data_IF_847455199188
#
_entry.id   IF_847455199188
#
_cell.length_a   1.000
_cell.length_b   1.000
_cell.length_c   1.000
_cell.angle_alpha   90.00
_cell.angle_beta   90.00
_cell.angle_gamma   90.00
#
_symmetry.space_group_name_H-M   'P 1'
#
loop_
_entity.id
_entity.type
_entity.pdbx_description
1 polymer ?
#
# COMPACT_ATOMS: atom_id res chain seq x y z
N UNK A 1 22.63 9.87 4.79
CA UNK A 1 21.59 9.65 5.32
C UNK A 1 20.86 8.65 5.84
N UNK A 2 20.20 8.50 6.81
CA UNK A 2 20.73 6.41 7.74
C UNK A 2 19.63 5.29 6.44
N UNK A 3 20.51 4.56 6.10
CA UNK A 3 19.97 3.39 5.83
C UNK A 3 19.08 2.83 7.36
N UNK A 4 17.76 2.70 7.19
CA UNK A 4 16.80 2.28 7.64
C UNK A 4 16.69 0.93 7.25
N UNK A 5 18.14 0.25 8.24
CA UNK A 5 18.57 -1.74 7.72
C UNK A 5 17.23 -1.67 9.20
N UNK A 6 16.48 -2.62 8.64
CA UNK A 6 16.07 -3.82 9.92
C UNK A 6 17.24 -4.52 10.71
N UNK A 7 17.03 -4.50 11.85
CA UNK A 7 18.71 -4.97 12.86
C UNK A 7 18.26 -6.29 12.10
N UNK A 8 19.66 -6.78 11.82
CA UNK A 8 20.28 -8.19 11.60
C UNK A 8 19.57 -9.13 12.40
N UNK A 9 19.06 -9.33 13.32
CA UNK A 9 18.04 -10.01 13.96
C UNK A 9 16.65 -10.29 13.90
N UNK A 10 16.02 -9.43 13.14
CA UNK A 10 14.88 -9.59 12.21
C UNK A 10 15.22 -10.46 10.96
N UNK A 11 16.12 -10.59 10.19
CA UNK A 11 16.04 -11.22 9.05
C UNK A 11 16.39 -12.74 8.83
N UNK A 12 16.55 -12.89 10.35
CA UNK A 12 16.61 -14.71 10.23
C UNK A 12 15.15 -15.05 11.07
N UNK A 13 14.63 -14.40 11.54
CA UNK A 13 13.04 -14.87 11.98
C UNK A 13 11.84 -14.06 11.41
N UNK A 14 11.96 -13.73 9.72
CA UNK A 14 11.07 -13.51 9.17
C UNK A 14 9.89 -14.28 8.95
N UNK A 15 8.66 -14.99 8.98
CA UNK A 15 7.96 -15.85 8.53
C UNK A 15 7.95 -16.30 7.69
N UNK A 16 7.23 -17.60 6.81
CA UNK A 16 7.29 -18.07 5.63
C UNK A 16 5.92 -17.34 5.28
N UNK A 17 5.63 -17.26 3.88
CA UNK A 17 4.34 -16.76 3.25
C UNK A 17 3.06 -17.51 3.55
N UNK A 18 3.49 -18.89 3.69
CA UNK A 18 2.55 -20.34 3.88
C UNK A 18 1.97 -19.74 5.36
N UNK A 19 2.89 -19.38 6.22
CA UNK A 19 2.61 -19.16 7.71
C UNK A 19 1.47 -18.00 7.93
N UNK A 20 2.26 -17.22 6.94
CA UNK A 20 1.15 -15.96 7.12
C UNK A 20 -0.48 -16.33 6.36
N UNK A 21 -0.35 -16.59 5.17
CA UNK A 21 -1.09 -17.25 4.84
C UNK A 21 -2.44 -18.36 5.71
N UNK A 22 -1.73 -19.24 6.48
CA UNK A 22 -2.62 -19.92 6.98
C UNK A 22 -3.18 -19.11 8.47
N UNK A 23 -2.28 -18.53 9.15
CA UNK A 23 -2.83 -17.75 10.76
C UNK A 23 -3.08 -16.97 10.61
N UNK A 24 -2.86 -15.72 9.67
CA UNK A 24 -2.75 -14.08 9.75
C UNK A 24 -3.83 -13.95 8.86
N UNK A 25 -4.22 -14.58 7.76
CA UNK A 25 -4.79 -14.38 6.75
C UNK A 25 -6.15 -13.01 7.15
N UNK A 26 -5.78 -11.58 6.79
CA UNK A 26 -7.00 -10.54 6.84
C UNK A 26 -7.60 -10.47 5.59
N UNK A 27 -9.47 -10.56 6.05
CA UNK A 27 -10.24 -10.40 4.75
C UNK A 27 -10.40 -8.68 4.41
N UNK A 28 -9.22 -8.20 3.51
CA UNK A 28 -9.47 -6.75 3.25
C UNK A 28 -10.44 -6.23 2.15
N UNK A 29 -11.27 -5.22 2.26
CA UNK A 29 -12.03 -4.66 1.43
C UNK A 29 -12.02 -3.27 1.15
N UNK A 30 -11.86 -2.40 -0.29
CA UNK A 30 -11.39 -1.35 0.01
C UNK A 30 -12.87 -0.33 0.35
N UNK A 31 -12.31 0.90 0.88
CA UNK A 31 -13.58 1.71 1.21
C UNK A 31 -13.77 2.97 0.18
N UNK A 32 -14.80 2.83 -0.85
CA UNK A 32 -15.18 4.13 -1.98
C UNK A 32 -15.28 5.34 -1.31
N UNK A 33 -15.29 5.68 0.01
CA UNK A 33 -15.34 6.58 0.80
C UNK A 33 -14.09 7.50 0.93
N UNK A 34 -13.16 6.85 0.73
CA UNK A 34 -11.54 7.00 0.87
C UNK A 34 -10.78 7.77 -0.47
N UNK A 35 -11.47 6.46 -1.38
CA UNK A 35 -10.68 6.39 -3.00
C UNK A 35 -10.48 8.20 -3.48
N UNK A 36 -9.82 8.80 -3.92
CA UNK A 36 -9.29 9.43 -4.97
C UNK A 36 -11.01 9.90 -5.95
N UNK A 37 -10.78 11.20 -6.57
CA UNK A 37 -11.95 11.32 -7.32
C UNK A 37 -11.69 10.29 -8.33
N UNK A 38 -10.52 9.87 -9.19
CA UNK A 38 -10.46 9.50 -10.33
C UNK A 38 -9.80 8.15 -10.34
N UNK A 39 -10.35 7.62 -8.91
CA UNK A 39 -10.43 5.87 -8.55
C UNK A 39 -11.73 5.44 -8.91
N UNK A 40 -11.65 4.57 -9.25
CA UNK A 40 -13.36 3.29 -9.27
C UNK A 40 -13.02 2.34 -8.71
N UNK A 41 -13.23 1.97 -7.63
CA UNK A 41 -13.08 0.83 -6.71
C UNK A 41 -14.67 0.20 -7.42
N UNK A 42 -14.19 -1.38 -7.50
CA UNK A 42 -15.61 -2.67 -8.01
C UNK A 42 -16.44 -2.77 -6.97
N UNK A 43 -17.65 -3.32 -7.65
CA UNK A 43 -18.28 -3.38 -6.69
C UNK A 43 -18.61 -4.56 -5.36
N UNK A 44 -17.22 -5.37 -5.74
CA UNK A 44 -17.20 -6.48 -5.00
C UNK A 44 -16.04 -5.85 -3.21
N UNK A 45 -15.62 -4.93 -3.80
CA UNK A 45 -14.80 -4.00 -2.96
C UNK A 45 -13.20 -4.88 -2.82
N UNK A 46 -12.89 -5.30 -4.17
CA UNK A 46 -11.87 -6.13 -4.25
C UNK A 46 -10.76 -5.34 -5.04
N UNK A 47 -11.45 -4.50 -6.15
CA UNK A 47 -10.33 -3.53 -6.92
C UNK A 47 -10.61 -2.48 -7.00
N UNK A 48 -9.33 -1.68 -7.17
CA UNK A 48 -9.25 -0.41 -7.68
C UNK A 48 -8.28 -0.03 -8.99
N UNK A 49 -9.19 0.42 -9.75
CA UNK A 49 -8.44 1.07 -11.32
C UNK A 49 -8.84 2.86 -11.16
N UNK A 50 -7.57 3.08 -11.75
CA UNK A 50 -7.39 4.63 -12.55
C UNK A 50 -8.66 4.78 -13.62
N UNK A 51 -9.35 5.97 -13.71
CA UNK A 51 -10.42 6.40 -14.50
C UNK A 51 -9.84 7.28 -15.23
N UNK A 52 -10.33 7.80 -16.17
CA UNK A 52 -10.22 8.99 -17.25
C UNK A 52 -11.02 10.47 -17.05
N UNK A 53 -12.05 9.99 -16.14
CA UNK A 53 -12.91 11.12 -15.45
C UNK A 53 -12.81 11.30 -13.73
N UNK A 54 -12.94 12.07 -13.36
CA UNK A 54 -13.74 12.23 -11.66
C UNK A 54 -14.92 11.33 -11.31
N UNK A 55 -15.08 10.57 -11.06
CA UNK A 55 -16.34 9.72 -10.24
C UNK A 55 -17.44 10.58 -9.65
N UNK A 56 -16.84 12.00 -9.63
CA UNK A 56 -17.66 13.20 -9.45
C UNK A 56 -18.81 13.17 -7.67
N UNK A 57 -18.01 12.02 -6.64
CA UNK A 57 -18.54 11.44 -5.64
C UNK A 57 -18.87 12.64 -4.93
N UNK A 58 -20.03 12.76 -3.58
CA UNK A 58 -20.12 13.63 -2.43
C UNK A 58 -18.87 13.88 -2.00
N UNK A 59 -18.71 15.14 -1.37
CA UNK A 59 -17.50 15.45 -0.41
C UNK A 59 -17.67 14.63 0.81
N UNK A 60 -16.71 14.42 0.98
CA UNK A 60 -16.33 13.47 2.06
C UNK A 60 -14.89 13.64 2.83
N UNK A 61 -14.83 13.73 4.50
CA UNK A 61 -13.79 14.36 4.77
C UNK A 61 -12.46 13.05 4.93
N UNK A 62 -13.10 11.89 4.12
CA UNK A 62 -12.11 10.84 4.05
C UNK A 62 -11.25 10.56 3.06
N UNK A 63 -11.84 11.47 2.35
CA UNK A 63 -11.35 11.15 0.89
C UNK A 63 -10.27 11.91 0.84
N UNK A 64 -9.09 10.90 -0.13
CA UNK A 64 -7.97 11.44 -0.81
C UNK A 64 -8.13 12.44 -1.86
N UNK A 65 -8.02 13.90 -2.12
CA UNK A 65 -7.79 15.14 -2.57
C UNK A 65 -6.96 14.66 -3.98
N UNK A 66 -5.93 14.64 -3.62
CA UNK A 66 -4.71 15.01 -4.45
C UNK A 66 -3.97 13.99 -4.68
N UNK A 67 -3.97 12.89 -4.55
CA UNK A 67 -3.33 11.71 -4.41
C UNK A 67 -4.17 10.52 -4.44
N UNK A 68 -3.75 9.33 -5.99
CA UNK A 68 -4.50 8.59 -6.36
C UNK A 68 -4.47 7.83 -5.48
N UNK A 69 -4.64 7.53 -3.91
CA UNK A 69 -4.89 6.42 -2.84
C UNK A 69 -6.50 6.28 -2.71
N UNK A 70 -6.22 5.27 -1.95
CA UNK A 70 -7.79 4.25 -1.17
C UNK A 70 -7.07 3.73 -0.41
N UNK A 71 -8.11 3.93 0.79
CA UNK A 71 -7.89 3.06 1.74
C UNK A 71 -8.71 1.58 2.39
N UNK A 72 -8.11 0.24 2.83
CA UNK A 72 -8.90 -0.96 3.21
C UNK A 72 -10.33 -0.48 4.08
N UNK A 73 -11.40 -0.99 4.17
CA UNK A 73 -12.54 -0.89 5.22
C UNK A 73 -12.36 -1.48 6.73
N UNK A 74 -11.37 -2.17 7.04
CA UNK A 74 -11.07 -2.76 7.77
C UNK A 74 -9.73 -1.95 8.38
N UNK A 75 -9.82 -1.35 9.56
CA UNK A 75 -8.56 -1.09 10.61
C UNK A 75 -8.25 -1.73 11.56
N UNK A 76 -6.87 -1.71 11.61
CA UNK A 76 -6.53 -2.32 13.00
C UNK A 76 -5.15 -1.38 14.00
N UNK A 77 -5.91 -2.22 14.87
CA UNK A 77 -5.44 -1.73 16.29
C UNK A 77 -4.06 -2.68 17.22
N UNK A 78 -3.97 -3.91 16.54
CA UNK A 78 -3.17 -5.07 17.29
C UNK A 78 -3.08 -6.05 16.53
N UNK A 79 -2.48 -7.04 16.95
CA UNK A 79 -1.97 -8.33 16.35
C UNK A 79 -1.79 -7.80 14.57
N UNK A 80 -0.91 -9.60 14.44
CA UNK A 80 -0.34 -9.59 13.08
C UNK A 80 -1.98 -9.84 12.25
N UNK A 81 -1.53 -9.14 10.74
CA UNK A 81 -2.27 -9.56 9.69
C UNK A 81 -1.66 -9.88 8.35
N UNK A 82 -2.43 -9.83 7.49
CA UNK A 82 -1.37 -10.95 6.55
C UNK A 82 -2.63 -10.69 4.94
N UNK A 83 -2.25 -9.55 4.32
CA UNK A 83 -3.41 -9.85 2.66
C UNK A 83 -2.37 -10.04 1.22
N UNK A 84 -2.98 -10.17 0.33
CA UNK A 84 -2.17 -10.28 -1.33
C UNK A 84 -2.49 -9.24 -1.50
N UNK A 85 -2.07 -8.45 -2.63
CA UNK A 85 -2.33 -7.71 -3.99
C UNK A 85 -2.22 -8.17 -5.31
N UNK A 86 -2.55 -8.62 -5.97
CA UNK A 86 -2.35 -9.02 -7.53
C UNK A 86 -1.70 -7.50 -7.65
N UNK A 87 -0.89 -7.77 -8.71
CA UNK A 87 -0.06 -6.48 -9.07
C UNK A 87 0.67 -6.74 -10.75
N UNK A 88 -0.66 -5.75 -11.76
CA UNK A 88 -0.08 -6.31 -13.46
C UNK A 88 0.69 -5.70 -13.94
N UNK A 89 1.41 -5.85 -15.13
CA UNK A 89 2.53 -5.35 -15.98
C UNK A 89 2.73 -3.58 -15.43
N UNK A 90 1.86 -2.97 -15.10
CA UNK A 90 1.73 -1.42 -15.12
C UNK A 90 2.82 -1.02 -13.78
N UNK A 91 3.42 0.22 -13.95
CA UNK A 91 4.33 0.35 -13.34
C UNK A 91 4.03 1.49 -12.39
N UNK A 92 3.49 1.88 -11.76
CA UNK A 92 2.99 3.26 -11.28
C UNK A 92 2.00 2.94 -10.28
N UNK A 93 2.28 2.26 -8.77
CA UNK A 93 1.58 1.71 -8.07
C UNK A 93 2.44 1.74 -6.51
N UNK A 94 1.53 1.60 -5.73
CA UNK A 94 2.17 1.16 -4.45
C UNK A 94 1.27 0.50 -3.18
N UNK A 95 1.77 -0.53 -2.31
CA UNK A 95 0.80 -1.38 -1.86
C UNK A 95 1.09 -1.42 -0.65
N UNK A 96 0.64 -0.72 0.72
CA UNK A 96 1.38 -0.89 1.68
C UNK A 96 -0.07 -0.40 3.06
N UNK A 97 0.57 0.25 4.09
CA UNK A 97 -0.24 0.57 4.84
C UNK A 97 -0.06 1.90 5.49
N UNK A 98 -1.40 2.69 6.20
CA UNK A 98 -1.07 4.00 6.37
C UNK A 98 -2.11 4.34 7.50
N UNK A 99 -1.80 4.97 8.54
CA UNK A 99 -2.43 5.81 9.79
C UNK A 99 -3.77 5.97 9.20
N UNK A 100 -4.71 6.02 10.63
CA UNK A 100 -6.17 6.52 10.37
C UNK A 100 -5.86 8.83 10.48
N UNK A 101 -4.73 8.91 10.94
CA UNK A 101 -4.56 10.72 11.01
C UNK A 101 -3.66 10.87 9.36
N UNK A 102 -3.66 9.83 8.49
CA UNK A 102 -2.65 10.43 7.18
C UNK A 102 -3.74 11.25 6.54
N UNK A 103 -2.92 12.06 6.17
CA UNK A 103 -3.65 13.47 5.50
C UNK A 103 -4.25 13.16 4.23
N UNK A 104 -5.40 14.05 3.64
CA UNK A 104 -6.35 13.80 3.26
C UNK A 104 -6.38 14.94 2.23
N UNK A 105 -6.46 16.21 2.34
CA UNK A 105 -6.66 17.53 1.38
C UNK A 105 -5.25 17.61 1.28
N UNK A 106 -4.14 17.27 1.30
CA UNK A 106 -3.01 18.54 0.72
C UNK A 106 -2.34 17.07 -0.16
N UNK A 107 -0.91 17.13 -0.94
CA UNK A 107 0.04 16.91 -1.14
C UNK A 107 1.09 15.93 -0.25
N UNK A 108 0.80 14.48 -0.72
CA UNK A 108 0.91 13.26 0.32
C UNK A 108 2.11 12.34 -0.22
N UNK A 109 3.51 12.30 0.68
CA UNK A 109 4.40 12.10 0.36
C UNK A 109 4.59 10.22 0.47
N UNK A 110 4.50 9.37 -0.34
CA UNK A 110 4.49 7.89 0.55
C UNK A 110 5.59 7.41 1.23
N UNK A 111 5.88 7.92 2.72
CA UNK A 111 7.08 7.72 3.20
C UNK A 111 6.50 7.76 5.12
N UNK A 112 7.21 6.70 5.60
CA UNK A 112 7.16 6.90 7.05
C UNK A 112 6.63 8.00 7.95
N UNK A 113 7.28 9.07 7.92
CA UNK A 113 6.93 10.38 7.99
C UNK A 113 5.30 11.03 8.41
N UNK A 114 5.00 10.83 6.74
CA UNK A 114 3.70 10.55 6.61
C UNK A 114 2.69 9.79 7.07
N UNK A 115 3.19 8.83 7.91
CA UNK A 115 2.61 8.00 8.21
C UNK A 115 2.07 6.64 7.06
N UNK A 116 2.77 6.76 6.41
CA UNK A 116 2.65 5.40 5.43
C UNK A 116 3.41 4.75 5.26
N UNK A 117 3.52 3.33 5.17
CA UNK A 117 4.88 2.33 5.11
C UNK A 117 4.22 1.39 3.54
N UNK A 118 5.32 1.53 2.75
CA UNK A 118 4.48 1.12 1.52
C UNK A 118 5.73 0.44 0.41
N UNK A 119 5.62 -0.29 -0.72
CA UNK A 119 6.24 -0.59 -1.53
C UNK A 119 5.23 -0.88 -2.57
N UNK A 120 6.37 -0.77 -3.49
CA UNK A 120 5.89 -0.51 -5.10
C UNK A 120 6.87 0.20 -5.90
N UNK A 121 6.91 1.23 -7.12
CA UNK A 121 7.20 1.79 -7.80
C UNK A 121 6.51 3.02 -8.48
N UNK A 122 6.02 3.72 -7.03
CA UNK A 122 5.35 5.43 -7.34
C UNK A 122 6.18 6.79 -7.44
N UNK A 123 7.25 6.36 -7.15
CA UNK A 123 8.36 7.37 -7.86
C UNK A 123 8.16 7.47 -9.52
N UNK A 124 7.79 6.50 -10.07
CA UNK A 124 8.45 6.89 -11.21
C UNK A 124 7.95 7.79 -12.11
N UNK A 125 6.38 8.33 -11.50
CA UNK A 125 5.73 9.68 -11.37
C UNK A 125 6.87 10.98 -11.87
N UNK A 126 7.32 11.17 -10.40
CA UNK A 126 8.82 11.80 -10.00
C UNK A 126 9.57 11.71 -10.75
N UNK A 127 9.83 10.59 -11.66
CA UNK A 127 11.18 10.19 -13.11
C UNK A 127 10.53 10.73 -13.92
N UNK A 128 8.81 10.92 -14.41
CA UNK A 128 9.17 11.54 -15.39
C UNK A 128 8.64 12.55 -16.00
N UNK A 129 8.52 14.20 -14.97
CA UNK A 129 8.83 15.19 -14.57
C UNK A 129 9.93 15.42 -14.36
N UNK A 130 10.93 14.77 -14.25
CA UNK A 130 12.83 14.80 -14.52
C UNK A 130 13.20 14.50 -15.96
N UNK A 131 13.62 15.37 -16.67
CA UNK A 131 14.37 14.90 -18.11
C UNK A 131 15.43 13.89 -17.63
N UNK A 132 15.31 12.90 -16.51
CA UNK A 132 16.55 12.02 -16.42
C UNK A 132 16.00 10.73 -16.53
N UNK A 133 16.12 9.90 -17.70
CA UNK A 133 15.95 8.72 -18.18
C UNK A 133 16.03 7.69 -16.46
N UNK A 134 15.19 7.48 -15.94
CA UNK A 134 15.23 6.64 -14.22
C UNK A 134 15.45 5.45 -15.58
N UNK A 135 16.41 4.40 -15.07
CA UNK A 135 16.47 3.31 -14.97
C UNK A 135 15.32 2.24 -14.84
N UNK A 136 14.31 1.67 -15.51
CA UNK A 136 12.77 0.61 -15.46
C UNK A 136 13.68 -0.27 -14.38
N UNK A 137 14.87 -0.70 -14.46
CA UNK A 137 15.24 -1.93 -14.14
C UNK A 137 14.75 -2.62 -12.57
N UNK A 138 14.18 -2.20 -11.47
CA UNK A 138 13.70 -2.35 -10.54
C UNK A 138 11.95 -2.27 -10.33
N UNK A 139 11.57 -2.47 -10.99
CA UNK A 139 10.11 -2.71 -11.19
C UNK A 139 9.57 -3.59 -11.16
N UNK A 140 8.36 -4.02 -10.58
CA UNK A 140 8.04 -5.54 -10.45
C UNK A 140 7.49 -5.59 -12.05
N UNK A 141 7.70 -7.20 -12.55
CA UNK A 141 6.64 -7.89 -13.44
C UNK A 141 5.64 -8.17 -12.74
N UNK A 142 4.30 -8.17 -13.81
CA UNK A 142 3.23 -8.61 -13.29
C UNK A 142 2.91 -9.76 -11.87
N UNK A 143 2.38 -9.73 -10.92
CA UNK A 143 3.17 -11.07 -9.89
C UNK A 143 1.52 -10.44 -8.37
N UNK A 144 2.25 -10.75 -7.32
CA UNK A 144 1.22 -10.86 -6.04
C UNK A 144 2.36 -10.63 -5.20
N UNK A 145 1.92 -9.30 -4.77
CA UNK A 145 2.81 -8.66 -2.97
C UNK A 145 1.92 -9.07 -1.95
N UNK A 146 2.23 -9.71 -1.43
CA UNK A 146 2.18 -10.23 0.21
C UNK A 146 2.45 -8.76 0.88
N UNK A 147 1.66 -8.46 1.57
CA UNK A 147 1.48 -7.77 2.71
C UNK A 147 1.40 -8.15 4.00
N UNK A 148 2.27 -8.02 5.04
CA UNK A 148 2.11 -8.35 6.46
C UNK A 148 2.03 -7.40 7.63
N UNK A 149 1.11 -6.95 8.35
CA UNK A 149 1.25 -5.83 9.11
C UNK A 149 1.61 -6.73 10.49
N UNK A 150 2.69 -6.19 11.03
CA UNK A 150 2.68 -6.68 12.79
C UNK A 150 2.76 -5.24 13.79
N UNK A 151 1.51 -5.44 14.25
CA UNK A 151 1.33 -4.48 14.96
C UNK A 151 1.84 -4.13 16.19
N UNK A 152 2.36 -5.00 17.32
CA UNK A 152 2.94 -5.17 18.64
C UNK A 152 4.63 -5.32 17.91
N UNK A 153 5.07 -5.97 16.93
CA UNK A 153 6.04 -6.09 16.17
C UNK A 153 6.78 -4.68 16.53
N UNK A 154 5.94 -3.60 15.98
CA UNK A 154 6.13 -2.62 15.00
C UNK A 154 6.93 -2.49 14.06
N UNK A 155 6.41 -3.39 12.67
CA UNK A 155 6.63 -3.64 11.51
C UNK A 155 5.49 -3.91 10.50
N UNK A 156 5.94 -3.66 8.80
CA UNK A 156 5.46 -3.63 8.19
C UNK A 156 6.47 -4.69 6.86
N UNK A 157 6.12 -5.63 6.47
CA UNK A 157 6.35 -6.69 5.54
C UNK A 157 5.99 -6.76 4.26
N UNK A 158 6.77 -7.00 3.44
CA UNK A 158 6.20 -6.98 1.94
C UNK A 158 7.26 -8.53 1.07
N UNK A 159 5.54 -9.36 0.80
CA UNK A 159 6.40 -10.32 0.10
C UNK A 159 6.50 -10.47 -1.67
N UNK A 160 7.59 -10.69 -2.04
CA UNK A 160 7.73 -10.28 -3.59
C UNK A 160 8.59 -11.46 -3.93
N UNK A 161 8.05 -12.24 -5.14
CA UNK A 161 9.34 -13.30 -5.86
C UNK A 161 9.66 -14.46 -4.64
N UNK A 162 8.67 -15.01 -3.52
CA UNK A 162 9.68 -15.67 -2.45
C UNK A 162 10.91 -14.91 -1.27
N UNK A 163 10.77 -13.63 -1.41
CA UNK A 163 11.54 -12.66 -0.50
C UNK A 163 10.56 -11.59 0.48
N UNK A 164 10.75 -11.89 1.29
CA UNK A 164 10.37 -10.73 2.31
C UNK A 164 11.06 -9.86 2.42
N UNK A 165 11.23 -8.26 2.50
CA UNK A 165 11.85 -7.16 2.78
C UNK A 165 10.64 -6.50 4.20
N UNK A 166 11.15 -5.91 5.44
CA UNK A 166 10.23 -5.35 5.84
C UNK A 166 10.90 -3.57 6.53
N UNK A 167 10.09 -2.85 7.21
CA UNK A 167 9.93 -1.85 7.54
C UNK A 167 9.84 -1.37 8.78
N UNK A 168 10.68 -0.69 9.85
CA UNK A 168 10.24 -0.77 11.38
C UNK A 168 9.31 0.27 10.82
N UNK A 169 8.09 0.50 11.75
CA UNK A 169 6.85 0.81 11.74
C UNK A 169 6.74 1.72 13.40
N UNK A 170 6.19 2.92 12.95
CA UNK A 170 5.55 3.23 14.66
C UNK A 170 4.12 3.72 14.59
N UNK A 171 3.31 2.89 14.95
CA UNK A 171 2.05 3.33 14.63
C UNK A 171 1.10 4.14 15.45
N UNK A 172 1.63 4.41 16.92
CA UNK A 172 1.18 5.38 17.71
C UNK A 172 0.20 5.67 18.17
N UNK A 173 -0.26 4.14 18.40
CA UNK A 173 -1.91 3.92 18.76
C UNK A 173 -2.47 4.13 18.27
N UNK A 174 -2.51 4.64 16.90
CA UNK A 174 -3.68 4.76 15.81
C UNK A 174 -3.62 3.41 15.09
N UNK A 175 -5.27 3.70 14.70
CA UNK A 175 -6.02 2.02 13.62
C UNK A 175 -5.09 2.80 12.18
N UNK A 176 -4.23 1.39 11.83
CA UNK A 176 -3.49 1.30 10.45
C UNK A 176 -4.82 0.83 9.67
N UNK A 177 -4.68 1.31 8.42
CA UNK A 177 -5.59 0.84 7.33
C UNK A 177 -4.46 0.01 6.46
N UNK A 178 -5.57 -1.48 5.73
CA UNK A 178 -4.07 -1.23 4.27
C UNK A 178 -4.50 0.21 3.06
N UNK A 179 -3.65 -0.42 2.20
CA UNK A 179 -3.19 1.27 1.67
C UNK A 179 -3.09 0.81 0.26
N UNK A 180 -3.75 1.56 -1.05
CA UNK A 180 -3.30 1.07 -1.99
C UNK A 180 -2.82 3.16 -2.53
N UNK A 181 -1.88 2.93 -3.36
CA UNK A 181 -1.38 3.91 -4.51
C UNK A 181 -1.72 3.39 -5.41
N UNK A 182 -2.50 4.09 -6.88
CA UNK A 182 -3.02 3.52 -8.09
C UNK A 182 -2.80 4.69 -9.19
N UNK A 183 -1.72 4.57 -9.92
CA UNK A 183 -0.81 5.52 -10.93
C UNK A 183 -1.82 5.48 -12.43
N UNK A 184 -2.00 6.32 -13.37
CA UNK A 184 -2.66 5.73 -14.52
C UNK A 184 -2.89 4.05 -14.96
N UNK A 185 -3.56 4.31 -16.10
CA UNK A 185 -3.79 2.68 -16.45
C UNK A 185 -3.62 1.60 -15.74
N UNK A 186 -3.10 1.77 -14.10
CA UNK A 186 -3.24 0.97 -13.01
C UNK A 186 -4.87 -0.04 -12.66
N UNK A 187 -4.30 -1.07 -12.82
CA UNK A 187 -5.38 -1.85 -11.67
C UNK A 187 -4.79 -2.76 -10.64
N UNK A 188 -5.33 -2.25 -9.53
CA UNK A 188 -4.55 -3.39 -8.54
C UNK A 188 -6.36 -4.37 -8.06
N UNK A 189 -5.56 -5.29 -7.52
CA UNK A 189 -6.68 -6.27 -7.17
C UNK A 189 -6.49 -7.02 -5.60
N UNK A 190 -6.88 -6.86 -4.69
CA UNK A 190 -6.66 -7.92 -3.27
C UNK A 190 -7.37 -9.09 -3.40
N UNK A 191 -6.13 -10.13 -3.46
CA UNK A 191 -6.98 -11.55 -3.72
C UNK A 191 -7.48 -12.02 -2.05
N UNK A 192 -8.40 -13.27 -2.68
CA UNK A 192 -9.50 -13.57 -1.99
C UNK A 192 -8.64 -14.56 -0.74
#
# INVERSE_FOLDING_TARGET
>A
MASSRVPRLLREALPERRELQEKYKADVTLDPDTAEEYLIVSEDRKSVTAADFPQSPPPNPKRFELVPCVLGAQGFTSGRHYWEVEVGDQREWAVGVALESVKRNEGLSLQPEEGIWCHGCWWLRRAADSSSVVSTQGCVKSGKIGVCLDYEGGWVGFYEDGKMTAMLASFKKEVVFPFLYVGSTVTLTISP
#
